data_IF_416723550807
#
_entry.id   IF_416723550807
#
_cell.length_a   1.000
_cell.length_b   1.000
_cell.length_c   1.000
_cell.angle_alpha   90.00
_cell.angle_beta   90.00
_cell.angle_gamma   90.00
#
_symmetry.space_group_name_H-M   'P 1'
#
loop_
_entity.id
_entity.type
_entity.pdbx_description
1 polymer ?
#
# COMPACT_ATOMS: atom_id res chain seq x y z
N UNK A 1 7.81 -11.66 -20.85
CA UNK A 1 7.36 -11.20 -20.77
C UNK A 1 6.13 -12.33 -19.51
N UNK A 2 5.21 -11.90 -18.72
CA UNK A 2 4.47 -12.22 -17.84
C UNK A 2 3.23 -12.62 -18.44
N UNK A 3 2.43 -13.30 -18.52
CA UNK A 3 1.34 -13.26 -19.20
C UNK A 3 0.37 -13.20 -17.96
N UNK A 4 -0.87 -12.93 -17.51
CA UNK A 4 -1.95 -12.84 -16.81
C UNK A 4 -3.53 -12.62 -17.35
N UNK A 5 -4.09 -13.74 -16.82
CA UNK A 5 -4.86 -14.35 -16.85
C UNK A 5 -6.40 -14.19 -15.97
N UNK A 6 -7.32 -14.38 -16.31
CA UNK A 6 -8.45 -13.91 -15.61
C UNK A 6 -8.57 -12.42 -14.48
N UNK A 7 -9.89 -12.05 -14.98
CA UNK A 7 -10.00 -10.30 -14.06
C UNK A 7 -11.31 -11.37 -13.40
N UNK A 8 -10.75 -10.93 -11.90
CA UNK A 8 -11.66 -11.32 -11.18
C UNK A 8 -11.96 -9.95 -10.05
N UNK A 9 -13.03 -9.47 -9.64
CA UNK A 9 -13.74 -8.60 -8.48
C UNK A 9 -13.13 -9.06 -7.10
N UNK A 10 -12.23 -8.75 -7.03
CA UNK A 10 -12.38 -8.88 -5.34
C UNK A 10 -12.90 -7.94 -4.16
N UNK A 11 -13.16 -6.44 -4.33
CA UNK A 11 -14.21 -6.02 -3.51
C UNK A 11 -14.36 -4.60 -4.63
N UNK A 12 -16.07 -4.29 -3.70
CA UNK A 12 -16.34 -2.96 -4.52
C UNK A 12 -16.73 -2.34 -3.11
N UNK A 13 -16.24 -1.59 -2.52
CA UNK A 13 -15.86 -0.62 -1.25
C UNK A 13 -15.90 1.08 -1.53
N UNK A 14 -17.69 1.38 -1.39
CA UNK A 14 -17.72 3.24 -0.90
C UNK A 14 -17.40 2.73 -2.95
N UNK A 15 -17.72 2.24 -3.90
CA UNK A 15 -17.46 2.25 -5.26
C UNK A 15 -16.23 2.36 -5.93
N UNK A 16 -15.08 2.10 -5.16
CA UNK A 16 -13.97 1.50 -5.52
C UNK A 16 -13.84 0.04 -5.87
N UNK A 17 -13.65 -0.28 -6.67
CA UNK A 17 -13.72 -1.77 -7.75
C UNK A 17 -11.99 -1.98 -7.69
N UNK A 18 -11.69 -2.94 -7.43
CA UNK A 18 -10.45 -3.63 -7.34
C UNK A 18 -10.36 -5.46 -7.79
N UNK A 19 -9.43 -5.10 -8.83
CA UNK A 19 -9.79 -6.21 -9.84
C UNK A 19 -8.26 -7.37 -9.42
N UNK A 20 -8.07 -8.98 -9.53
CA UNK A 20 -7.56 -9.16 -9.58
C UNK A 20 -6.59 -9.94 -10.77
N UNK A 21 -6.02 -10.04 -11.30
CA UNK A 21 -4.99 -10.61 -12.94
C UNK A 21 -4.38 -11.61 -11.83
N UNK A 22 -4.62 -12.89 -12.52
CA UNK A 22 -3.41 -13.59 -11.91
C UNK A 22 -2.36 -14.22 -13.24
N UNK A 23 -0.72 -14.25 -13.08
CA UNK A 23 0.32 -15.19 -13.68
C UNK A 23 -0.38 -16.12 -13.72
N UNK A 24 0.11 -16.99 -15.20
CA UNK A 24 0.19 -18.50 -15.88
C UNK A 24 0.38 -18.92 -14.35
N UNK A 25 1.58 -19.03 -13.58
CA UNK A 25 2.24 -20.10 -12.78
C UNK A 25 1.33 -19.76 -11.01
N UNK A 26 0.85 -18.58 -10.99
CA UNK A 26 0.26 -18.13 -9.86
C UNK A 26 -1.88 -18.41 -10.09
N UNK A 27 -2.63 -18.59 -10.81
CA UNK A 27 -3.32 -19.13 -11.16
C UNK A 27 -3.51 -20.81 -10.85
N UNK A 28 -2.79 -21.39 -10.76
CA UNK A 28 -2.43 -22.83 -10.22
C UNK A 28 -2.35 -22.84 -8.97
N UNK A 29 -1.69 -21.49 -7.93
CA UNK A 29 -1.56 -21.42 -7.24
C UNK A 29 -3.25 -21.01 -5.87
N UNK A 30 -3.58 -20.52 -6.90
CA UNK A 30 -5.39 -19.95 -7.09
C UNK A 30 -6.23 -21.21 -6.83
N UNK A 31 -5.99 -22.57 -7.04
CA UNK A 31 -7.08 -23.45 -7.27
C UNK A 31 -7.40 -23.31 -5.96
N UNK A 32 -9.10 -24.06 -5.88
CA UNK A 32 -9.43 -23.95 -4.75
C UNK A 32 -8.89 -25.65 -3.97
N UNK A 33 -8.49 -24.68 -2.38
CA UNK A 33 -8.36 -25.97 -1.67
C UNK A 33 -9.35 -26.94 -1.39
N UNK A 34 -10.02 -28.07 -1.32
CA UNK A 34 -10.40 -29.25 -1.27
C UNK A 34 -11.47 -29.20 -0.34
N UNK A 35 -11.81 -28.11 0.39
CA UNK A 35 -12.88 -27.31 1.57
C UNK A 35 -13.37 -26.04 0.95
N UNK A 36 -14.41 -26.55 -0.27
CA UNK A 36 -15.58 -25.46 -0.68
C UNK A 36 -15.31 -24.14 -0.99
N UNK A 37 -14.08 -23.66 -1.98
CA UNK A 37 -14.08 -22.18 -2.28
C UNK A 37 -14.08 -22.30 -3.72
N UNK A 38 -15.14 -21.85 -4.36
CA UNK A 38 -15.40 -21.57 -5.63
C UNK A 38 -14.11 -20.75 -6.05
N UNK A 39 -13.66 -19.52 -5.54
CA UNK A 39 -13.11 -18.19 -5.87
C UNK A 39 -11.85 -18.76 -6.18
N UNK A 40 -10.88 -19.31 -5.25
CA UNK A 40 -9.59 -19.91 -5.59
C UNK A 40 -9.04 -19.08 -4.41
N UNK A 41 -7.96 -19.82 -3.59
CA UNK A 41 -7.32 -19.78 -2.41
C UNK A 41 -6.51 -18.20 -2.23
N UNK A 42 -5.68 -17.64 -2.98
CA UNK A 42 -5.54 -16.45 -3.20
C UNK A 42 -6.09 -15.19 -3.54
N UNK A 43 -7.34 -15.60 -4.05
CA UNK A 43 -8.06 -14.46 -3.80
C UNK A 43 -9.22 -14.07 -2.40
N UNK A 44 -9.17 -15.56 -1.95
CA UNK A 44 -10.69 -15.78 -0.77
C UNK A 44 -8.76 -14.69 0.23
N UNK A 45 -7.84 -14.47 0.42
CA UNK A 45 -7.30 -14.04 1.12
C UNK A 45 -6.92 -12.42 0.70
N UNK A 46 -6.72 -12.08 -0.91
CA UNK A 46 -6.91 -10.73 -1.22
C UNK A 46 -8.16 -10.33 -0.53
N UNK A 47 -9.57 -10.59 -1.02
CA UNK A 47 -10.54 -10.01 -1.46
C UNK A 47 -10.75 -9.28 0.00
N UNK A 48 -10.67 -9.89 1.47
CA UNK A 48 -10.59 -9.54 2.81
C UNK A 48 -9.94 -8.42 2.97
N UNK A 49 -8.24 -8.66 2.79
CA UNK A 49 -7.57 -7.63 3.01
C UNK A 49 -7.76 -6.52 2.24
N UNK A 50 -8.18 -6.80 0.90
CA UNK A 50 -8.18 -5.43 0.38
C UNK A 50 -8.90 -4.38 0.72
N UNK A 51 -11.20 -5.38 1.46
CA UNK A 51 -11.43 -4.60 1.95
C UNK A 51 -10.81 -4.03 3.16
N UNK A 52 -10.56 -4.36 3.91
CA UNK A 52 -9.78 -3.89 5.15
C UNK A 52 -9.06 -2.71 4.77
N UNK A 53 -7.95 -2.94 3.71
CA UNK A 53 -7.82 -1.44 3.34
C UNK A 53 -8.44 -0.42 3.20
N UNK A 54 -8.99 -0.25 2.24
CA UNK A 54 -9.93 0.46 2.11
C UNK A 54 -10.83 1.26 3.04
N UNK A 55 -11.47 0.42 3.81
CA UNK A 55 -12.23 0.72 5.15
C UNK A 55 -11.45 1.64 5.86
N UNK A 56 -9.83 1.06 6.13
CA UNK A 56 -8.95 1.97 7.25
C UNK A 56 -8.37 3.25 6.02
N UNK A 57 -8.18 3.27 5.23
CA UNK A 57 -8.17 4.51 4.32
C UNK A 57 -8.96 5.45 4.12
N UNK A 58 -10.36 4.82 4.05
CA UNK A 58 -11.59 5.69 4.50
C UNK A 58 -11.55 6.58 5.95
N UNK A 59 -11.47 5.65 7.12
CA UNK A 59 -11.72 6.48 8.12
C UNK A 59 -10.65 7.14 8.59
N UNK A 60 -9.32 7.08 8.42
CA UNK A 60 -8.14 7.88 8.56
C UNK A 60 -8.34 9.24 7.59
N UNK A 61 -8.82 8.96 6.37
CA UNK A 61 -8.78 10.04 5.42
C UNK A 61 -10.03 11.11 6.01
N UNK A 62 -11.23 10.36 6.54
CA UNK A 62 -12.87 11.18 7.16
C UNK A 62 -11.85 11.56 8.59
N UNK A 63 -10.96 11.56 9.34
CA UNK A 63 -10.74 12.39 10.30
C UNK A 63 -9.86 13.06 10.07
N UNK A 64 -8.55 12.85 9.23
CA UNK A 64 -8.24 14.49 8.57
C UNK A 64 -8.90 15.25 8.21
N UNK A 65 -9.61 14.80 7.68
CA UNK A 65 -10.93 15.85 6.96
C UNK A 65 -12.06 16.42 7.72
N UNK A 66 -12.55 15.70 8.49
CA UNK A 66 -13.23 16.42 9.57
C UNK A 66 -12.69 17.48 10.60
N UNK A 67 -11.19 17.06 10.61
CA UNK A 67 -10.56 17.55 11.99
C UNK A 67 -10.59 17.11 13.66
N UNK A 68 -11.30 16.11 13.42
CA UNK A 68 -11.10 14.96 14.49
C UNK A 68 -9.82 14.15 14.84
N UNK A 69 -9.01 14.16 13.76
CA UNK A 69 -7.66 13.93 14.00
C UNK A 69 -6.92 14.87 15.05
N UNK A 70 -7.00 16.06 14.65
CA UNK A 70 -6.77 17.19 15.60
C UNK A 70 -7.49 17.33 17.62
N UNK A 71 -8.47 16.81 17.31
CA UNK A 71 -8.81 16.78 18.65
C UNK A 71 -8.45 15.64 19.67
N UNK A 72 -8.26 14.53 18.72
CA UNK A 72 -7.63 13.24 19.29
C UNK A 72 -5.61 13.60 19.71
N UNK A 73 -6.09 13.46 21.38
CA UNK A 73 -4.45 13.69 21.82
C UNK A 73 -4.00 11.89 22.20
N UNK A 74 -5.08 10.92 21.60
CA UNK A 74 -4.61 9.59 21.93
C UNK A 74 -3.91 8.61 20.87
N UNK A 75 -4.67 7.85 20.26
CA UNK A 75 -4.17 6.74 19.69
C UNK A 75 -3.38 7.86 18.52
N UNK A 76 -4.31 8.52 17.73
CA UNK A 76 -4.04 9.12 16.35
C UNK A 76 -2.76 10.14 16.43
N UNK A 77 -2.59 10.57 17.65
CA UNK A 77 -0.89 11.31 17.72
C UNK A 77 0.22 10.58 17.85
N UNK A 78 -0.66 9.45 18.78
CA UNK A 78 0.99 8.76 18.98
C UNK A 78 1.18 7.30 17.45
N UNK A 79 0.12 7.46 16.84
CA UNK A 79 0.80 7.03 15.22
C UNK A 79 1.64 8.09 14.14
N UNK A 80 0.94 9.04 14.31
CA UNK A 80 1.93 10.02 13.76
C UNK A 80 3.04 10.41 14.43
N UNK A 81 3.34 10.55 15.56
CA UNK A 81 4.11 10.13 16.00
C UNK A 81 5.80 8.83 15.95
N UNK A 82 4.92 7.87 16.02
CA UNK A 82 5.59 6.73 15.10
C UNK A 82 6.10 6.71 13.92
N UNK A 83 5.16 6.94 12.95
CA UNK A 83 5.13 6.68 11.56
C UNK A 83 5.94 7.61 10.79
N UNK A 84 5.71 9.12 11.48
CA UNK A 84 5.93 10.73 10.94
C UNK A 84 7.08 10.98 11.20
N UNK A 85 7.58 11.08 12.85
CA UNK A 85 7.75 11.75 13.75
C UNK A 85 7.52 12.83 14.10
N UNK A 86 6.04 12.83 13.70
CA UNK A 86 5.57 13.97 14.28
C UNK A 86 4.79 14.58 15.51
N UNK A 87 5.34 14.77 16.33
CA UNK A 87 4.53 14.66 17.80
C UNK A 87 3.37 15.34 18.80
N UNK A 88 2.65 16.32 17.39
CA UNK A 88 2.14 16.91 17.76
C UNK A 88 1.19 17.25 16.56
N UNK A 89 0.02 16.92 16.37
CA UNK A 89 -1.08 17.07 15.29
C UNK A 89 -1.57 18.21 15.12
N UNK A 90 -0.90 19.18 14.56
CA UNK A 90 -1.26 20.72 14.69
C UNK A 90 -1.22 20.73 13.03
N UNK A 91 -2.05 21.84 12.71
CA UNK A 91 -2.24 22.54 11.24
C UNK A 91 -1.06 22.71 10.49
N UNK A 92 -0.47 22.07 10.47
CA UNK A 92 0.67 22.88 9.88
C UNK A 92 1.49 21.98 8.48
N UNK A 93 2.37 22.23 7.93
CA UNK A 93 2.74 21.82 6.94
C UNK A 93 3.12 20.01 6.76
N UNK A 94 3.74 19.72 7.44
CA UNK A 94 3.87 18.36 7.95
C UNK A 94 2.57 17.28 8.11
N UNK A 95 1.32 17.72 8.57
CA UNK A 95 -0.50 17.64 8.69
C UNK A 95 -0.44 17.30 7.40
N UNK A 96 -0.46 18.76 6.67
CA UNK A 96 -1.27 19.17 5.50
C UNK A 96 -0.30 17.58 4.36
N UNK A 97 0.48 17.79 4.33
CA UNK A 97 1.99 16.40 4.02
C UNK A 97 1.18 15.35 3.81
N UNK A 98 1.03 14.80 5.53
CA UNK A 98 0.24 13.57 5.34
C UNK A 98 -0.73 13.37 4.45
N UNK A 99 -1.69 14.48 4.63
CA UNK A 99 -3.21 14.52 4.03
C UNK A 99 -3.37 14.20 2.56
N UNK A 100 -2.56 15.46 2.19
CA UNK A 100 -2.15 15.33 0.63
C UNK A 100 -1.45 14.04 -0.13
N UNK A 101 -0.88 13.48 0.76
CA UNK A 101 -0.44 11.89 0.34
C UNK A 101 -1.45 10.67 0.72
N UNK A 102 -2.60 10.53 1.76
CA UNK A 102 -3.28 9.75 1.75
C UNK A 102 -4.62 10.42 0.79
N UNK A 103 -4.61 11.77 0.74
CA UNK A 103 -5.59 12.34 -0.16
C UNK A 103 -5.47 11.49 -1.92
N UNK A 104 -4.25 11.28 -1.97
CA UNK A 104 -3.82 11.34 -3.46
C UNK A 104 -4.30 9.12 -3.51
N UNK A 105 -3.11 8.65 -2.82
CA UNK A 105 -3.62 7.17 -2.61
C UNK A 105 -5.02 7.20 -3.06
N UNK A 106 -6.46 8.13 -2.23
CA UNK A 106 -7.70 7.20 -2.28
C UNK A 106 -8.40 7.91 -3.47
N UNK A 107 -7.88 8.94 -4.15
CA UNK A 107 -8.31 9.46 -5.14
C UNK A 107 -7.77 8.90 -6.76
N UNK A 108 -6.83 8.29 -6.17
CA UNK A 108 -5.87 6.96 -7.40
C UNK A 108 -7.11 5.96 -7.15
N UNK A 109 -7.03 5.31 -6.07
CA UNK A 109 -8.33 4.34 -6.28
C UNK A 109 -9.40 4.54 -6.36
N UNK A 110 -9.98 6.20 -6.11
CA UNK A 110 -11.59 6.09 -6.82
C UNK A 110 -11.46 5.94 -8.43
N UNK A 111 -10.04 6.88 -8.70
CA UNK A 111 -11.08 7.02 -10.32
C UNK A 111 -10.44 6.22 -11.06
N UNK A 112 -9.68 5.04 -10.83
CA UNK A 112 -8.86 3.87 -11.64
C UNK A 112 -9.94 2.59 -11.64
N UNK A 113 -10.01 2.21 -12.40
CA UNK A 113 -9.90 0.65 -12.87
C UNK A 113 -8.73 -0.22 -12.28
N UNK A 114 -8.86 -0.27 -10.84
CA UNK A 114 -7.64 -0.57 -10.18
C UNK A 114 -7.40 -2.52 -10.79
N UNK A 115 -6.37 -2.77 -11.11
CA UNK A 115 -6.05 -4.22 -11.46
C UNK A 115 -4.34 -4.37 -10.36
N UNK A 116 -5.01 -5.90 -9.59
CA UNK A 116 -3.75 -6.20 -8.86
C UNK A 116 -3.27 -7.35 -9.80
N UNK A 117 -1.95 -7.29 -10.32
CA UNK A 117 -1.52 -8.46 -10.76
C UNK A 117 -0.57 -9.06 -9.68
N UNK A 118 -1.12 -10.41 -9.62
CA UNK A 118 -0.69 -11.43 -8.75
C UNK A 118 0.18 -12.51 -9.68
N UNK A 119 1.75 -12.20 -9.24
CA UNK A 119 2.71 -13.58 -9.37
C UNK A 119 3.29 -14.28 -8.68
N UNK A 120 3.75 -15.60 -9.09
CA UNK A 120 4.20 -16.34 -8.33
C UNK A 120 5.67 -16.13 -7.85
N UNK A 121 6.92 -15.85 -8.65
CA UNK A 121 8.18 -15.38 -8.50
C UNK A 121 8.21 -14.53 -9.88
N UNK A 122 9.11 -13.42 -9.05
CA UNK A 122 10.19 -12.42 -9.85
C UNK A 122 11.28 -13.23 -10.34
N UNK A 123 11.44 -13.68 -11.91
CA UNK A 123 13.24 -14.05 -11.88
C UNK A 123 14.13 -13.35 -12.06
N UNK A 124 14.23 -12.17 -11.05
CA UNK A 124 15.38 -11.73 -11.03
C UNK A 124 15.64 -11.05 -9.57
N UNK A 125 15.52 -11.90 -8.65
CA UNK A 125 16.00 -11.50 -7.17
C UNK A 125 17.13 -12.44 -7.16
N UNK A 126 18.00 -11.95 -6.91
CA UNK A 126 19.59 -12.63 -6.55
C UNK A 126 18.74 -14.35 -5.00
N UNK A 127 19.37 -15.22 -5.20
CA UNK A 127 18.57 -16.23 -4.72
C UNK A 127 18.22 -16.34 -3.29
N UNK A 128 18.38 -15.53 -2.25
CA UNK A 128 17.70 -15.00 -0.84
C UNK A 128 16.49 -14.11 -1.09
N UNK A 129 15.63 -13.66 -1.83
CA UNK A 129 15.33 -12.24 -1.37
C UNK A 129 13.85 -12.57 -2.15
N UNK A 130 12.61 -12.63 -1.35
CA UNK A 130 11.55 -12.47 -2.11
C UNK A 130 10.40 -11.31 -1.44
N UNK A 131 10.42 -10.49 -2.59
CA UNK A 131 9.97 -9.38 -3.22
C UNK A 131 8.18 -9.13 -3.17
N UNK A 132 7.69 -8.83 -2.01
CA UNK A 132 5.90 -9.25 -2.06
C UNK A 132 5.24 -8.42 -2.71
N UNK A 133 5.46 -7.08 -2.81
CA UNK A 133 4.87 -6.28 -3.80
C UNK A 133 5.79 -5.47 -5.10
N UNK A 134 5.48 -4.64 -5.98
CA UNK A 134 6.37 -3.45 -6.67
C UNK A 134 5.00 -3.16 -7.68
N UNK A 135 5.35 -1.85 -7.70
CA UNK A 135 4.81 -1.12 -8.77
C UNK A 135 5.84 -0.88 -10.13
N UNK A 136 5.01 -1.14 -11.18
CA UNK A 136 5.81 -0.65 -12.64
C UNK A 136 6.18 0.54 -12.92
N UNK A 137 7.37 0.95 -12.97
CA UNK A 137 8.07 2.04 -13.47
C UNK A 137 8.07 2.13 -15.33
N UNK A 138 7.86 3.43 -15.51
CA UNK A 138 7.55 3.61 -17.05
C UNK A 138 8.47 5.04 -16.89
N UNK A 139 9.58 4.99 -18.15
CA UNK A 139 9.63 6.07 -18.53
C UNK A 139 8.82 7.38 -19.19
N UNK A 140 8.70 8.29 -18.69
CA UNK A 140 7.67 9.23 -19.33
C UNK A 140 7.90 9.45 -21.11
N UNK A 141 6.88 9.09 -21.81
CA UNK A 141 6.24 9.18 -23.56
C UNK A 141 6.37 7.75 -23.79
N UNK A 142 6.27 6.71 -23.28
CA UNK A 142 5.51 5.59 -24.03
C UNK A 142 4.44 5.44 -23.00
N UNK A 143 3.52 6.42 -23.52
CA UNK A 143 1.56 6.06 -23.49
C UNK A 143 1.91 4.85 -23.34
N UNK A 144 1.05 4.23 -21.89
CA UNK A 144 0.61 2.66 -21.69
C UNK A 144 -1.20 2.81 -20.84
N UNK A 145 -1.82 2.40 -21.89
CA UNK A 145 -3.59 2.23 -21.18
C UNK A 145 -3.42 2.25 -19.63
N UNK A 146 -2.67 1.74 -18.78
CA UNK A 146 -2.56 1.35 -17.39
C UNK A 146 -1.68 2.16 -16.74
N UNK A 147 -1.07 2.95 -16.76
CA UNK A 147 0.30 3.92 -16.64
C UNK A 147 -0.38 5.01 -15.88
N UNK A 148 -0.46 5.76 -14.76
CA UNK A 148 -1.13 6.34 -13.95
C UNK A 148 0.19 7.63 -13.94
N UNK A 149 0.26 8.85 -14.24
CA UNK A 149 0.90 10.08 -13.74
C UNK A 149 1.09 10.63 -12.60
N UNK A 150 2.15 10.38 -12.11
CA UNK A 150 2.42 10.83 -10.83
C UNK A 150 3.77 11.31 -10.58
N UNK A 151 4.38 12.58 -9.99
CA UNK A 151 5.08 12.99 -8.99
C UNK A 151 6.00 11.82 -7.95
N UNK A 152 6.70 11.27 -8.38
CA UNK A 152 8.05 10.52 -7.86
C UNK A 152 8.73 11.44 -6.74
N UNK A 153 8.56 11.52 -5.31
CA UNK A 153 9.38 11.68 -4.40
C UNK A 153 11.06 11.72 -4.71
N UNK A 154 12.22 12.28 -4.85
CA UNK A 154 13.16 12.25 -5.11
C UNK A 154 14.28 12.72 -3.62
N UNK A 155 14.87 12.25 -3.36
CA UNK A 155 15.89 12.75 -2.43
C UNK A 155 17.55 13.05 -3.04
N UNK A 156 18.10 14.33 -3.42
CA UNK A 156 19.24 14.17 -3.86
C UNK A 156 19.84 15.46 -2.66
N UNK A 157 20.88 15.22 -2.27
CA UNK A 157 21.78 16.05 -1.62
C UNK A 157 20.82 16.44 -0.17
N UNK A 158 20.47 15.69 0.12
CA UNK A 158 19.26 15.89 1.62
C UNK A 158 18.27 17.10 1.41
N UNK A 159 17.93 17.16 -0.24
CA UNK A 159 16.75 18.10 -0.32
C UNK A 159 15.84 17.71 -1.24
N UNK A 160 14.74 17.79 -1.04
CA UNK A 160 13.37 16.86 -1.42
C UNK A 160 13.32 17.71 -3.02
N UNK A 161 12.76 16.74 -4.14
CA UNK A 161 12.75 17.22 -5.22
C UNK A 161 11.69 15.94 -5.68
N UNK A 162 11.09 16.65 -6.82
CA UNK A 162 10.04 15.64 -7.67
C UNK A 162 10.30 15.39 -9.48
N UNK A 163 10.07 14.62 -9.43
CA UNK A 163 10.41 13.81 -10.91
C UNK A 163 8.92 13.45 -11.62
N UNK A 164 8.33 13.51 -12.79
CA UNK A 164 7.30 13.20 -13.29
C UNK A 164 7.77 12.06 -13.74
N UNK A 165 6.46 10.90 -13.03
CA UNK A 165 7.06 9.27 -13.57
C UNK A 165 5.60 8.91 -13.87
N UNK A 166 5.42 7.74 -15.10
CA UNK A 166 4.28 6.83 -15.44
C UNK A 166 4.51 5.24 -14.73
N UNK A 167 3.26 5.67 -13.07
CA UNK A 167 3.28 4.18 -12.51
C UNK A 167 2.47 3.40 -13.23
N UNK A 168 2.40 2.01 -13.39
CA UNK A 168 1.99 0.76 -13.69
C UNK A 168 0.92 0.37 -12.88
N UNK A 169 0.96 -1.06 -13.13
CA UNK A 169 -0.18 -1.55 -12.11
C UNK A 169 1.02 -2.12 -11.07
N UNK A 170 -0.17 -2.44 -9.44
CA UNK A 170 -0.14 -3.09 -8.64
C UNK A 170 0.44 -4.30 -8.58
N UNK A 171 1.79 -5.08 -8.52
CA UNK A 171 2.00 -6.43 -8.24
C UNK A 171 2.36 -6.58 -6.95
N UNK A 172 1.68 -8.01 -6.26
CA UNK A 172 1.65 -8.32 -5.10
C UNK A 172 2.00 -9.81 -5.65
N UNK A 173 2.76 -10.85 -4.35
CA UNK A 173 3.46 -11.99 -4.87
C UNK A 173 2.16 -12.90 -3.99
N UNK A 174 2.33 -13.91 -4.53
CA UNK A 174 1.49 -14.93 -4.87
C UNK A 174 1.84 -15.87 -3.33
N UNK A 175 3.09 -15.99 -3.10
CA UNK A 175 3.76 -16.44 -1.83
C UNK A 175 3.58 -15.82 -0.63
N UNK A 176 3.66 -14.44 -0.80
CA UNK A 176 3.49 -13.56 0.10
C UNK A 176 1.94 -13.48 0.65
N UNK A 177 0.62 -13.42 -0.42
CA UNK A 177 -0.40 -13.25 -0.23
C UNK A 177 -1.02 -14.50 0.62
N UNK A 178 -0.31 -16.08 0.10
CA UNK A 178 -0.79 -17.29 0.54
C UNK A 178 -0.42 -16.82 2.09
N UNK A 179 0.86 -16.42 2.43
CA UNK A 179 1.43 -17.07 3.92
C UNK A 179 1.19 -15.75 5.22
N UNK A 180 1.07 -14.69 4.38
CA UNK A 180 0.18 -13.32 4.97
C UNK A 180 -0.87 -13.70 5.90
N UNK A 181 -1.22 -12.66 6.90
CA UNK A 181 -2.42 -12.51 7.22
C UNK A 181 -3.09 -11.10 6.28
N UNK A 182 -4.80 -11.72 6.65
CA UNK A 182 -5.06 -10.31 5.82
C UNK A 182 -4.61 -8.96 6.21
N UNK A 183 -4.31 -8.70 7.61
CA UNK A 183 -3.73 -7.11 7.72
C UNK A 183 -2.75 -6.91 7.16
N UNK A 184 -2.07 -7.63 6.99
CA UNK A 184 -0.09 -7.52 6.16
C UNK A 184 -0.47 -7.81 4.72
N UNK A 185 -1.46 -8.04 4.44
CA UNK A 185 -1.38 -7.85 3.20
C UNK A 185 -2.51 -7.01 2.23
N UNK A 186 -2.84 -6.36 3.30
CA UNK A 186 -3.94 -4.80 3.59
C UNK A 186 -2.56 -3.73 3.20
N UNK A 187 -1.75 -4.25 4.36
CA UNK A 187 -0.25 -3.44 4.58
C UNK A 187 0.58 -3.21 3.51
N UNK A 188 0.58 -4.13 2.65
CA UNK A 188 1.42 -4.30 0.91
C UNK A 188 0.56 -3.92 0.21
N UNK A 189 -0.63 -3.73 0.62
CA UNK A 189 -1.69 -3.37 -1.06
C UNK A 189 -1.91 -1.62 -0.56
N UNK A 190 -1.45 -1.09 0.06
CA UNK A 190 -1.56 0.65 0.78
C UNK A 190 -0.07 0.83 0.42
N UNK A 191 0.64 0.41 0.92
CA UNK A 191 2.43 0.38 0.45
C UNK A 191 2.85 0.64 -1.28
N UNK A 192 2.37 -0.36 -1.66
CA UNK A 192 2.50 -0.16 -3.33
C UNK A 192 1.26 0.35 -3.92
N UNK A 193 -0.07 0.81 -3.36
CA UNK A 193 -0.78 1.86 -3.75
C UNK A 193 -0.01 3.26 -3.62
N UNK A 194 0.48 3.09 -2.42
CA UNK A 194 1.05 4.58 -2.04
C UNK A 194 2.45 4.96 -2.97
N UNK A 195 2.97 3.98 -3.71
CA UNK A 195 3.98 4.42 -4.93
C UNK A 195 3.43 4.91 -6.40
N UNK A 196 2.12 4.06 -6.18
CA UNK A 196 1.53 4.61 -7.74
C UNK A 196 1.20 5.85 -7.77
N UNK A 197 0.13 5.88 -6.89
CA UNK A 197 -0.67 7.12 -6.27
C UNK A 197 -0.43 8.58 -5.94
N UNK A 198 0.60 8.05 -4.95
CA UNK A 198 0.93 9.10 -3.70
C UNK A 198 2.81 9.44 -4.70
N UNK A 199 3.58 8.42 -5.22
CA UNK A 199 5.32 8.55 -5.20
C UNK A 199 5.79 8.52 -4.21
N UNK A 200 5.32 8.04 -3.30
CA UNK A 200 6.03 7.59 -2.27
C UNK A 200 7.50 6.88 -2.33
N UNK A 201 8.50 6.72 -1.82
CA UNK A 201 9.90 5.98 -2.27
C UNK A 201 9.95 4.77 -1.04
N UNK A 202 10.87 3.91 -1.27
CA UNK A 202 11.07 3.29 -0.41
C UNK A 202 12.55 3.57 -0.13
N UNK A 203 12.99 3.69 1.17
CA UNK A 203 14.15 3.82 1.84
C UNK A 203 14.83 2.63 2.14
N UNK A 204 14.73 1.65 1.59
CA UNK A 204 15.88 -0.04 2.24
C UNK A 204 15.09 -0.31 3.35
N UNK A 205 16.45 -0.93 4.35
CA UNK A 205 15.75 -1.24 5.66
C UNK A 205 15.35 -0.10 6.50
N UNK A 206 16.15 1.17 6.46
CA UNK A 206 15.76 1.89 7.24
C UNK A 206 14.03 2.55 6.91
N UNK A 207 13.06 2.68 5.64
CA UNK A 207 11.97 2.63 5.13
C UNK A 207 11.23 1.51 5.99
N UNK A 208 11.57 0.08 5.97
CA UNK A 208 10.32 -0.74 6.39
C UNK A 208 10.23 -1.11 7.87
N UNK A 209 9.24 -1.76 8.43
CA UNK A 209 9.21 -2.39 9.53
C UNK A 209 8.33 -3.49 10.04
N UNK A 210 8.73 -3.82 10.97
CA UNK A 210 8.70 -5.43 11.72
C UNK A 210 7.00 -5.72 11.88
N UNK A 211 6.52 -6.68 11.83
CA UNK A 211 4.95 -6.79 12.13
C UNK A 211 4.56 -6.05 13.55
N UNK A 212 5.03 -5.58 14.24
CA UNK A 212 5.28 -4.11 15.32
C UNK A 212 4.76 -2.95 14.57
N UNK A 213 5.51 -2.66 13.98
CA UNK A 213 5.75 -1.19 13.08
C UNK A 213 7.08 -0.51 13.59
N UNK A 214 8.01 -1.20 13.89
CA UNK A 214 9.52 -0.39 14.38
C UNK A 214 10.22 -0.66 12.84
N UNK A 215 10.71 -0.08 12.76
CA UNK A 215 11.71 0.10 11.97
C UNK A 215 12.92 -0.49 11.88
N UNK A 216 13.21 -1.74 10.71
CA UNK A 216 13.95 -2.44 10.64
C UNK A 216 15.51 -1.93 11.10
N UNK A 217 16.05 -1.04 10.61
CA UNK A 217 17.05 -0.22 10.70
C UNK A 217 16.43 1.62 11.01
N UNK A 218 17.42 2.11 12.35
CA UNK A 218 17.62 3.28 12.75
C UNK A 218 17.78 4.17 11.03
N UNK A 219 17.06 5.65 11.33
CA UNK A 219 18.27 6.52 10.65
C UNK A 219 17.21 6.82 9.60
N UNK A 220 16.07 6.57 9.66
CA UNK A 220 14.81 7.34 8.74
C UNK A 220 14.68 8.61 9.48
N UNK A 221 14.85 10.08 8.69
CA UNK A 221 14.02 11.12 9.26
C UNK A 221 12.93 11.47 8.99
N UNK A 222 11.98 12.54 9.60
CA UNK A 222 11.03 13.60 9.62
C UNK A 222 10.72 13.02 7.93
N UNK A 223 11.42 13.90 7.31
CA UNK A 223 11.29 14.05 5.97
C UNK A 223 11.29 12.99 5.15
N UNK A 224 11.94 11.83 5.15
CA UNK A 224 11.99 10.45 4.81
C UNK A 224 10.74 9.51 4.63
N UNK A 225 10.58 10.00 6.28
CA UNK A 225 9.29 9.45 6.06
C UNK A 225 7.90 10.31 5.70
N UNK A 226 7.79 11.05 5.61
CA UNK A 226 7.04 11.80 4.72
C UNK A 226 6.44 11.30 3.63
N UNK A 227 7.42 10.69 2.77
CA UNK A 227 7.96 9.98 1.94
C UNK A 227 7.63 8.62 1.41
N UNK A 228 8.06 7.69 2.73
CA UNK A 228 8.17 6.40 2.47
C UNK A 228 6.79 6.12 2.65
N UNK A 229 7.33 4.71 1.74
CA UNK A 229 6.10 3.93 1.30
C UNK A 229 5.16 3.41 2.76
N UNK A 230 5.95 2.40 3.31
CA UNK A 230 5.77 1.84 4.63
C UNK A 230 5.41 3.08 5.37
N UNK A 231 5.36 4.05 6.03
CA UNK A 231 5.14 5.32 6.74
C UNK A 231 3.47 5.00 6.53
N UNK A 232 2.94 5.44 5.60
CA UNK A 232 1.62 5.62 5.12
C UNK A 232 0.83 4.16 5.57
N UNK A 233 1.33 2.78 4.76
CA UNK A 233 0.72 1.90 5.04
C UNK A 233 0.29 1.34 6.29
N UNK A 234 1.46 1.74 7.06
CA UNK A 234 1.39 1.03 8.83
C UNK A 234 0.89 1.91 9.58
N UNK A 235 1.30 3.66 9.05
CA UNK A 235 0.29 4.63 9.78
C UNK A 235 -1.10 4.03 9.37
N UNK A 236 -1.54 4.34 8.31
CA UNK A 236 -3.17 3.90 8.33
C UNK A 236 -3.76 2.26 8.48
N UNK A 237 -2.83 1.34 8.39
CA UNK A 237 -3.53 -0.08 9.10
C UNK A 237 -3.66 0.38 10.49
N UNK A 238 -2.85 0.24 11.13
CA UNK A 238 -2.19 0.22 12.86
C UNK A 238 -3.16 1.25 13.21
N UNK A 239 -3.30 2.09 12.92
CA UNK A 239 -4.13 3.39 13.44
C UNK A 239 -5.60 2.55 13.53
N UNK A 240 -5.56 2.31 12.46
CA UNK A 240 -7.36 1.72 12.03
C UNK A 240 -7.53 0.53 13.05
N UNK A 241 -6.57 -0.08 13.07
CA UNK A 241 -6.56 -1.67 14.01
C UNK A 241 -7.24 -1.16 15.24
N UNK A 242 -6.47 -0.52 15.93
CA UNK A 242 -5.70 -0.11 17.34
C UNK A 242 -7.36 0.22 17.46
N UNK A 243 -8.21 1.57 16.81
CA UNK A 243 -9.26 1.97 16.86
C UNK A 243 -10.64 1.15 16.70
N UNK A 244 -10.55 0.03 16.04
CA UNK A 244 -11.67 -0.71 15.72
C UNK A 244 -11.18 -2.31 15.98
N UNK A 245 -10.69 -2.29 16.74
CA UNK A 245 -10.35 -3.79 17.52
C UNK A 245 -10.02 -4.72 16.18
N UNK A 246 -9.13 -4.84 15.38
CA UNK A 246 -8.36 -5.70 14.30
C UNK A 246 -7.64 -6.40 14.75
N UNK A 247 -7.71 -7.74 14.74
CA UNK A 247 -6.86 -8.57 15.27
C UNK A 247 -5.87 -8.49 14.16
N UNK A 248 -4.44 -7.92 14.72
CA UNK A 248 -3.29 -7.89 13.23
C UNK A 248 -2.07 -9.06 13.22
N UNK A 249 -2.90 -10.29 14.12
CA UNK A 249 -1.98 -11.72 13.69
C UNK A 249 -3.19 -12.56 12.74
N UNK A 250 -3.81 -12.45 12.21
CA UNK A 250 -4.65 -13.03 11.28
C UNK A 250 -4.41 -13.08 9.89
#
# INVERSE_FOLDING_TARGET
>A
MTIYFANKSLADVNGIKVHARYSFVSIFQNLPNKKGSSDGRLTHKLAPAIKLALEALNDVYTRFTSGSALKDKGSFQQYLAKYFFIDKAEKNDDYFGVLAMIKAIKGGLETNNNVIKVFSDIPLTKKNFVVSGYVTRYHIGKSKSHATACKEATVKDGKLGFVEVEKGDVHMNAYTIDNNSNFLNAVTFLHEASHKYAGTVDHGDKGYTDKEGEYLKKGLTKGSALINAESYARFIMHYYAAENGVDTAI
#
